data_IF_054852449661
#
_entry.id   IF_054852449661
#
_cell.length_a   1.000
_cell.length_b   1.000
_cell.length_c   1.000
_cell.angle_alpha   90.00
_cell.angle_beta   90.00
_cell.angle_gamma   90.00
#
_symmetry.space_group_name_H-M   'P 1'
#
loop_
_entity.id
_entity.type
_entity.pdbx_description
1 polymer ?
#
# COMPACT_ATOMS: atom_id res chain seq x y z
N UNK A 1 12.57 17.16 -52.48
CA UNK A 1 11.56 17.56 -52.19
C UNK A 1 11.01 16.76 -51.53
N UNK A 2 11.73 17.40 -49.93
CA UNK A 2 11.01 16.30 -48.64
C UNK A 2 10.14 17.02 -47.90
N UNK A 3 9.24 16.39 -47.95
CA UNK A 3 8.30 17.25 -46.99
C UNK A 3 9.31 17.20 -45.13
N UNK A 4 8.63 18.64 -44.72
CA UNK A 4 9.24 18.60 -43.12
C UNK A 4 8.40 17.73 -42.53
N UNK A 5 8.97 16.68 -41.60
CA UNK A 5 8.28 16.05 -40.14
C UNK A 5 7.45 16.48 -39.80
N UNK A 6 6.26 16.55 -39.70
CA UNK A 6 5.10 16.88 -38.84
C UNK A 6 5.26 17.16 -37.78
N UNK A 7 5.69 18.32 -36.74
CA UNK A 7 6.35 17.94 -35.31
C UNK A 7 5.35 18.10 -34.14
N UNK A 8 3.93 17.14 -34.52
CA UNK A 8 2.84 17.13 -33.96
C UNK A 8 2.64 16.37 -33.27
N UNK A 9 3.88 15.04 -34.02
CA UNK A 9 3.62 13.64 -33.37
C UNK A 9 4.31 13.27 -32.18
N UNK A 10 4.82 14.22 -31.94
CA UNK A 10 5.81 13.98 -30.38
C UNK A 10 4.79 13.60 -29.35
N UNK A 11 5.05 12.81 -29.13
CA UNK A 11 4.37 11.88 -27.21
C UNK A 11 4.61 13.00 -26.33
N UNK A 12 3.71 13.67 -25.90
CA UNK A 12 3.52 14.96 -24.74
C UNK A 12 4.91 14.08 -23.84
N UNK A 13 5.56 14.48 -23.82
CA UNK A 13 6.44 14.02 -22.32
C UNK A 13 6.07 15.01 -21.48
N UNK A 14 5.31 15.28 -20.48
CA UNK A 14 5.25 15.91 -19.39
C UNK A 14 5.94 15.51 -18.73
N UNK A 15 7.16 16.60 -18.16
CA UNK A 15 8.50 15.75 -16.88
C UNK A 15 7.26 16.02 -15.93
N UNK A 16 6.77 14.92 -15.00
CA UNK A 16 6.24 14.65 -14.63
C UNK A 16 7.65 15.01 -12.71
N UNK A 17 7.24 15.51 -12.41
CA UNK A 17 7.74 15.84 -10.97
C UNK A 17 8.14 14.72 -9.75
N UNK A 18 9.17 13.71 -9.70
CA UNK A 18 9.37 12.70 -9.26
C UNK A 18 8.88 12.58 -7.34
N UNK A 19 8.61 13.90 -7.19
CA UNK A 19 8.51 14.11 -5.73
C UNK A 19 7.61 15.07 -5.33
N UNK A 20 5.86 14.60 -5.76
CA UNK A 20 4.86 15.58 -5.01
C UNK A 20 4.52 15.26 -3.81
N UNK A 21 5.34 14.84 -2.93
CA UNK A 21 4.68 14.51 -1.77
C UNK A 21 6.46 15.06 -0.60
N UNK A 22 6.68 15.86 -1.25
CA UNK A 22 7.68 16.89 -0.52
C UNK A 22 7.18 17.86 0.87
N UNK A 23 7.96 17.37 1.78
CA UNK A 23 7.43 18.16 2.90
C UNK A 23 7.31 19.85 3.14
N UNK A 24 6.55 20.01 3.45
CA UNK A 24 6.49 21.65 3.23
C UNK A 24 7.82 22.41 4.07
N UNK A 25 8.36 22.85 3.44
CA UNK A 25 9.86 23.79 4.05
C UNK A 25 8.83 25.03 4.43
N UNK A 26 9.19 25.60 5.85
CA UNK A 26 8.99 26.80 6.90
C UNK A 26 10.31 27.89 6.59
N UNK A 27 11.92 27.22 6.89
CA UNK A 27 12.84 28.14 7.05
C UNK A 27 13.63 27.66 6.47
N UNK A 28 13.72 28.55 5.02
CA UNK A 28 14.57 27.96 3.75
C UNK A 28 14.43 26.58 3.31
N UNK A 29 15.56 25.22 3.70
CA UNK A 29 15.67 24.09 3.20
C UNK A 29 15.01 22.94 4.59
N UNK A 30 14.78 23.62 5.34
CA UNK A 30 14.23 22.53 6.81
C UNK A 30 12.35 22.91 6.73
N UNK A 31 12.09 21.68 7.35
CA UNK A 31 10.64 21.28 7.72
C UNK A 31 10.44 22.07 8.60
N UNK A 32 9.12 21.79 9.02
CA UNK A 32 8.62 22.26 10.84
C UNK A 32 9.07 21.78 11.94
N UNK A 33 9.53 20.50 11.62
CA UNK A 33 10.00 19.16 12.24
C UNK A 33 11.77 19.63 12.78
N UNK A 34 12.29 19.92 11.52
CA UNK A 34 13.71 20.06 11.66
C UNK A 34 13.88 21.32 12.56
N UNK A 35 12.80 22.62 11.93
CA UNK A 35 13.53 24.04 12.65
C UNK A 35 13.14 23.60 13.93
N UNK A 36 12.17 22.98 14.34
CA UNK A 36 11.82 22.87 16.07
C UNK A 36 12.62 22.08 16.61
N UNK A 37 13.45 20.97 15.80
CA UNK A 37 14.64 20.78 16.56
C UNK A 37 15.85 21.07 16.66
N UNK A 38 16.14 22.15 16.08
CA UNK A 38 16.77 22.84 15.97
C UNK A 38 17.03 23.70 16.92
N UNK A 39 15.60 24.32 16.89
CA UNK A 39 15.24 26.09 18.03
C UNK A 39 15.41 25.34 19.38
N UNK A 40 14.80 23.79 19.61
CA UNK A 40 15.50 22.92 20.99
C UNK A 40 16.63 22.74 21.30
N UNK A 41 17.55 22.73 20.14
CA UNK A 41 18.90 22.56 19.94
C UNK A 41 19.56 23.41 21.00
N UNK A 42 19.25 24.99 20.59
CA UNK A 42 19.81 25.66 20.45
C UNK A 42 19.39 26.31 21.86
N UNK A 43 17.79 26.28 22.25
CA UNK A 43 17.79 26.40 23.54
C UNK A 43 18.42 25.47 25.06
N UNK A 44 18.68 24.16 24.36
CA UNK A 44 19.71 23.75 25.05
C UNK A 44 21.05 23.89 25.65
N UNK A 45 21.47 23.84 24.38
CA UNK A 45 23.14 24.99 24.34
C UNK A 45 22.93 26.02 24.81
N UNK A 46 21.85 26.95 24.73
CA UNK A 46 21.72 28.39 25.27
C UNK A 46 21.63 28.57 27.10
N UNK A 47 20.52 27.63 27.64
CA UNK A 47 20.54 27.46 28.90
C UNK A 47 21.82 26.52 29.52
N UNK A 48 22.44 25.70 29.00
CA UNK A 48 23.09 24.81 29.50
C UNK A 48 24.59 25.73 29.64
N UNK A 49 24.69 26.71 28.98
CA UNK A 49 25.55 27.79 29.37
C UNK A 49 25.25 28.55 30.03
N UNK A 50 23.93 29.10 29.91
CA UNK A 50 23.90 29.88 31.20
C UNK A 50 24.36 29.28 32.89
N UNK A 51 23.95 27.88 32.53
CA UNK A 51 23.97 27.15 34.46
C UNK A 51 25.37 26.81 34.43
N UNK A 52 25.95 26.53 33.07
CA UNK A 52 27.78 26.17 33.81
C UNK A 52 28.34 27.52 33.49
N UNK A 53 27.94 28.46 33.18
CA UNK A 53 28.71 30.00 32.74
C UNK A 53 29.51 30.38 34.54
N UNK A 54 29.28 30.09 35.80
CA UNK A 54 30.01 29.98 36.70
C UNK A 54 30.97 29.11 36.90
N UNK A 55 30.95 28.17 36.55
CA UNK A 55 31.23 26.70 36.85
C UNK A 55 32.55 27.18 35.58
N UNK A 56 32.47 26.97 34.07
CA UNK A 56 33.24 26.79 33.24
C UNK A 56 33.81 28.06 32.75
N UNK A 57 34.76 27.93 31.59
CA UNK A 57 35.15 29.08 30.83
C UNK A 57 34.37 29.04 29.72
N UNK A 58 34.41 30.02 28.34
CA UNK A 58 33.58 29.56 27.57
C UNK A 58 33.84 28.80 26.43
N UNK A 59 35.13 28.63 26.60
CA UNK A 59 36.36 27.59 25.33
C UNK A 59 36.07 26.48 26.12
N UNK A 60 35.86 25.77 27.26
CA UNK A 60 35.54 24.57 27.69
C UNK A 60 34.33 24.21 27.73
N UNK A 61 33.20 25.36 27.38
CA UNK A 61 32.15 24.48 27.40
C UNK A 61 31.71 24.72 25.71
N UNK A 62 32.02 25.42 25.05
CA UNK A 62 32.16 25.42 23.32
C UNK A 62 32.93 23.98 22.77
N UNK A 63 33.93 23.40 23.44
CA UNK A 63 34.67 22.53 22.97
C UNK A 63 34.04 21.73 23.28
N UNK A 64 33.19 21.02 24.67
CA UNK A 64 32.37 19.98 25.00
C UNK A 64 31.46 19.84 24.02
N UNK A 65 30.34 21.17 23.66
CA UNK A 65 29.30 21.09 22.90
C UNK A 65 29.42 21.13 21.27
N UNK A 66 30.50 21.27 20.94
CA UNK A 66 31.04 21.01 19.40
C UNK A 66 30.37 19.71 18.83
N UNK A 67 31.03 18.69 19.52
CA UNK A 67 30.29 17.44 18.93
C UNK A 67 28.99 17.14 19.18
N UNK A 68 28.41 17.65 19.87
CA UNK A 68 26.90 17.36 20.33
C UNK A 68 26.28 17.93 19.24
N UNK A 69 26.59 19.38 19.00
CA UNK A 69 26.21 20.22 17.61
C UNK A 69 26.47 19.59 16.57
N UNK A 70 27.45 19.07 16.21
CA UNK A 70 28.05 17.72 15.51
C UNK A 70 27.04 16.71 14.65
N UNK A 71 26.37 16.22 16.32
CA UNK A 71 25.80 15.04 15.94
C UNK A 71 24.23 15.34 15.76
N UNK A 72 23.82 16.77 16.47
CA UNK A 72 22.41 16.97 15.94
C UNK A 72 22.32 17.91 14.81
N UNK A 73 23.24 18.49 13.95
CA UNK A 73 23.01 18.56 12.73
C UNK A 73 23.01 17.30 11.69
N UNK A 74 24.36 16.03 12.42
CA UNK A 74 23.89 15.15 11.36
C UNK A 74 22.60 14.32 11.59
N UNK A 75 22.16 14.73 13.07
CA UNK A 75 20.70 13.84 13.17
C UNK A 75 18.98 14.44 12.12
N UNK A 76 19.75 16.30 11.87
CA UNK A 76 18.63 17.09 10.84
C UNK A 76 18.73 16.57 9.79
N UNK A 77 19.65 16.65 8.55
CA UNK A 77 20.30 16.79 7.42
C UNK A 77 20.47 15.85 6.94
N UNK A 78 20.57 14.46 8.17
CA UNK A 78 21.03 13.15 7.96
C UNK A 78 19.80 12.50 7.53
N UNK A 79 19.84 11.73 6.13
CA UNK A 79 18.76 11.23 5.27
C UNK A 79 18.90 9.71 5.21
N UNK A 80 18.51 8.46 5.71
CA UNK A 80 18.54 7.03 5.06
C UNK A 80 17.35 7.09 4.19
N UNK A 81 17.84 6.33 3.09
CA UNK A 81 16.60 5.71 2.38
C UNK A 81 15.73 6.70 2.29
N UNK A 82 16.03 7.94 2.19
CA UNK A 82 14.77 8.88 1.69
C UNK A 82 14.24 8.83 3.46
N UNK A 83 14.16 8.33 4.36
CA UNK A 83 13.60 9.14 5.57
C UNK A 83 14.31 9.94 6.62
N UNK A 84 13.99 10.61 7.44
CA UNK A 84 15.34 11.46 8.37
C UNK A 84 15.70 10.77 9.04
N UNK A 85 16.69 11.00 9.53
CA UNK A 85 17.40 10.03 10.25
C UNK A 85 17.08 10.13 11.95
N UNK A 86 16.17 10.99 12.59
CA UNK A 86 15.48 11.35 13.56
C UNK A 86 14.11 10.78 13.70
N UNK A 87 13.57 10.20 12.83
CA UNK A 87 12.53 9.11 12.15
C UNK A 87 13.22 7.51 12.45
N UNK A 88 14.29 7.41 11.53
CA UNK A 88 14.80 6.37 11.96
C UNK A 88 15.20 6.02 13.50
N UNK A 89 15.96 6.91 13.91
CA UNK A 89 16.31 6.38 15.16
C UNK A 89 15.32 6.19 16.09
N UNK A 90 14.03 7.26 16.09
CA UNK A 90 13.32 6.97 16.59
C UNK A 90 12.40 5.96 16.95
N UNK A 91 12.38 5.39 15.37
CA UNK A 91 12.06 3.91 14.85
C UNK A 91 12.77 2.78 15.50
N UNK A 92 14.09 3.13 15.69
CA UNK A 92 15.17 1.76 16.54
C UNK A 92 14.86 2.07 17.31
N UNK A 93 14.24 2.93 18.18
CA UNK A 93 14.37 3.12 20.10
C UNK A 93 13.49 2.95 19.81
N UNK A 94 12.06 2.30 19.37
CA UNK A 94 10.89 1.99 19.42
C UNK A 94 10.56 0.72 19.55
N UNK A 95 11.32 -0.08 18.29
CA UNK A 95 11.52 -1.14 17.60
C UNK A 95 11.57 -2.48 18.80
N UNK A 96 12.61 -2.64 19.75
CA UNK A 96 12.67 -3.39 20.91
C UNK A 96 11.86 -3.96 21.35
N UNK A 97 10.62 -2.91 22.05
CA UNK A 97 9.38 -2.76 22.49
C UNK A 97 8.03 -2.88 21.86
N UNK A 98 8.14 -2.71 20.57
CA UNK A 98 7.13 -3.22 19.77
C UNK A 98 6.98 -4.67 19.32
N UNK A 99 5.64 -5.48 19.74
CA UNK A 99 5.49 -6.76 19.61
C UNK A 99 5.90 -7.04 18.40
N UNK A 100 6.61 -7.98 17.91
CA UNK A 100 7.20 -8.86 16.75
C UNK A 100 6.14 -9.53 16.00
N UNK A 101 4.98 -10.06 16.92
CA UNK A 101 3.97 -11.10 16.18
C UNK A 101 2.63 -10.35 16.59
N UNK A 102 2.04 -9.98 15.47
CA UNK A 102 0.48 -9.94 16.04
C UNK A 102 -0.58 -10.51 15.16
N UNK A 103 -1.44 -10.70 15.48
CA UNK A 103 -2.27 -11.53 14.67
C UNK A 103 -3.79 -10.96 14.95
N UNK A 104 -4.33 -11.40 13.77
CA UNK A 104 -5.64 -10.46 13.73
C UNK A 104 -6.65 -11.43 14.87
N UNK A 105 -7.07 -10.80 15.71
CA UNK A 105 -7.51 -11.00 17.13
C UNK A 105 -8.99 -10.33 17.92
N UNK A 106 -9.99 -9.85 17.06
CA UNK A 106 -10.48 -8.99 17.51
C UNK A 106 -11.34 -8.89 19.07
N UNK A 107 -11.64 -10.29 19.66
CA UNK A 107 -11.73 -10.29 20.88
C UNK A 107 -10.48 -10.24 21.89
N UNK A 108 -9.24 -9.62 21.56
CA UNK A 108 -7.94 -10.38 22.12
C UNK A 108 -7.36 -11.68 21.96
N UNK A 109 -6.42 -11.62 22.42
CA UNK A 109 -5.39 -13.30 22.05
C UNK A 109 -5.99 -14.12 23.28
N UNK A 110 -6.42 -15.36 22.68
CA UNK A 110 -6.37 -16.08 24.18
C UNK A 110 -5.72 -16.31 24.94
N UNK A 111 -5.45 -16.75 26.29
CA UNK A 111 -3.76 -17.24 27.32
C UNK A 111 -3.99 -18.12 26.69
N UNK A 112 -2.87 -18.53 26.95
CA UNK A 112 -2.51 -19.89 26.88
C UNK A 112 -3.18 -21.56 27.54
N UNK A 113 -3.93 -22.19 27.08
CA UNK A 113 -4.72 -23.20 28.14
C UNK A 113 -3.39 -23.71 29.26
N UNK A 114 -4.47 -23.80 30.75
CA UNK A 114 -3.70 -24.18 32.23
C UNK A 114 -2.70 -25.44 32.04
N UNK A 115 -3.24 -26.58 30.53
CA UNK A 115 -2.82 -27.54 30.75
C UNK A 115 -1.53 -27.33 29.74
N UNK A 116 -1.16 -26.19 29.60
CA UNK A 116 0.27 -26.54 28.45
C UNK A 116 1.68 -26.12 29.61
N UNK A 117 2.26 -27.55 29.86
CA UNK A 117 3.54 -27.39 31.09
C UNK A 117 4.24 -26.25 30.42
N UNK A 118 5.44 -25.44 31.79
CA UNK A 118 5.79 -24.33 31.55
C UNK A 118 7.13 -24.32 30.53
N UNK A 119 7.50 -25.68 30.29
CA UNK A 119 8.75 -26.02 29.50
C UNK A 119 8.05 -25.46 28.11
N UNK A 120 6.69 -25.68 27.78
CA UNK A 120 6.60 -25.52 26.02
C UNK A 120 5.97 -24.28 26.18
N UNK A 121 5.57 -23.29 27.22
CA UNK A 121 5.24 -21.95 26.89
C UNK A 121 6.41 -21.25 27.07
N UNK A 122 7.79 -21.29 27.56
CA UNK A 122 9.10 -20.94 27.68
C UNK A 122 9.68 -20.88 26.26
N UNK A 123 9.01 -22.08 25.62
CA UNK A 123 10.04 -22.70 24.07
C UNK A 123 9.25 -21.68 23.28
N UNK A 124 8.03 -21.55 23.23
CA UNK A 124 7.01 -20.69 22.30
C UNK A 124 7.35 -18.84 21.94
N UNK A 125 7.47 -18.79 23.26
CA UNK A 125 8.27 -17.21 23.89
C UNK A 125 7.08 -16.38 24.35
N UNK A 126 7.36 -15.22 23.88
CA UNK A 126 5.87 -14.31 24.34
C UNK A 126 5.01 -14.18 23.32
N UNK A 127 3.55 -14.26 23.88
CA UNK A 127 2.73 -14.70 23.40
C UNK A 127 2.21 -13.38 22.44
N UNK A 128 1.66 -13.90 20.77
CA UNK A 128 1.38 -12.58 19.96
C UNK A 128 0.63 -11.34 20.74
N UNK A 129 0.67 -10.52 20.06
CA UNK A 129 0.13 -9.32 20.50
C UNK A 129 -1.17 -9.37 19.40
N UNK A 130 -2.12 -8.73 19.68
CA UNK A 130 -3.43 -8.53 18.99
C UNK A 130 -3.32 -7.47 18.00
N UNK A 131 -3.30 -7.68 16.52
CA UNK A 131 -3.07 -6.31 15.87
C UNK A 131 -4.02 -5.55 15.78
N UNK A 132 -4.10 -4.11 16.01
CA UNK A 132 -4.70 -2.96 15.78
C UNK A 132 -4.79 -3.27 14.26
N UNK A 133 -6.17 -3.61 13.69
CA UNK A 133 -6.53 -2.74 12.26
C UNK A 133 -6.66 -1.39 11.42
N UNK A 134 -6.56 -0.99 10.58
CA UNK A 134 -6.67 0.27 10.24
C UNK A 134 -8.42 0.23 9.55
N UNK A 135 -8.58 -0.59 10.13
CA UNK A 135 -10.24 -0.57 9.54
C UNK A 135 -11.06 -1.31 10.81
N UNK A 136 -11.97 -0.72 11.40
CA UNK A 136 -13.14 -1.42 12.55
C UNK A 136 -13.72 -2.41 11.52
N UNK A 137 -13.91 -2.77 10.34
CA UNK A 137 -15.14 -3.70 9.80
C UNK A 137 -15.44 -3.34 8.26
N UNK A 138 -15.38 -4.69 7.52
CA UNK A 138 -16.15 -5.01 6.32
C UNK A 138 -17.37 -5.10 6.14
N UNK A 139 -18.23 -4.14 5.33
CA UNK A 139 -19.57 -4.38 5.32
C UNK A 139 -19.57 -5.34 3.74
N UNK A 140 -20.97 -5.98 3.73
CA UNK A 140 -21.25 -6.99 3.10
C UNK A 140 -21.34 -6.78 1.15
N UNK A 141 -20.82 -5.54 1.59
CA UNK A 141 -20.83 -4.33 0.14
C UNK A 141 -19.45 -4.55 -0.04
N UNK A 142 -18.71 -4.90 0.09
CA UNK A 142 -17.07 -4.45 0.63
C UNK A 142 -16.57 -3.13 1.14
N UNK A 143 -17.01 -2.55 1.69
CA UNK A 143 -16.71 -1.53 2.01
C UNK A 143 -15.92 -1.45 3.28
N UNK A 144 -15.41 -1.10 3.59
CA UNK A 144 -14.08 -1.19 4.49
C UNK A 144 -14.42 0.62 5.66
N UNK A 145 -15.01 0.20 6.82
CA UNK A 145 -15.10 1.44 7.61
C UNK A 145 -13.64 1.27 8.28
N UNK A 146 -13.38 2.63 8.06
CA UNK A 146 -12.09 3.51 8.54
C UNK A 146 -12.29 4.21 9.79
N UNK A 147 -13.71 4.05 10.50
CA UNK A 147 -13.97 4.50 11.66
C UNK A 147 -13.92 6.29 11.90
N UNK A 148 -13.66 6.85 12.20
CA UNK A 148 -12.88 8.86 12.16
C UNK A 148 -12.76 8.99 10.57
N UNK A 149 -11.81 8.00 9.73
CA UNK A 149 -11.28 8.19 8.59
C UNK A 149 -12.44 8.27 7.86
N UNK A 150 -13.64 7.71 7.90
CA UNK A 150 -14.65 7.46 6.49
C UNK A 150 -14.71 6.02 6.40
N UNK A 151 -15.19 6.45 5.52
CA UNK A 151 -15.82 4.55 4.47
C UNK A 151 -14.85 4.67 3.20
N UNK A 152 -14.10 3.39 3.16
CA UNK A 152 -13.36 3.16 1.83
C UNK A 152 -14.20 2.17 0.94
N UNK A 153 -14.39 2.01 -0.39
CA UNK A 153 -14.74 0.82 -1.05
C UNK A 153 -13.68 0.77 -2.17
N UNK A 154 -13.03 -0.40 -2.21
CA UNK A 154 -12.04 -0.89 -3.12
C UNK A 154 -12.95 -1.64 -4.44
N UNK A 155 -12.27 -1.76 -5.08
CA UNK A 155 -12.10 -2.46 -6.84
C UNK A 155 -11.11 -2.37 -7.49
N UNK A 156 -11.20 -3.87 -7.93
CA UNK A 156 -10.23 -4.06 -9.11
C UNK A 156 -10.04 -3.91 -10.34
N UNK A 157 -8.86 -3.12 -10.71
CA UNK A 157 -8.99 -2.50 -12.49
C UNK A 157 -8.45 -3.21 -13.34
N UNK A 158 -8.84 -3.72 -14.62
CA UNK A 158 -7.61 -4.04 -15.49
C UNK A 158 -6.86 -3.11 -16.31
N UNK A 159 -5.84 -3.94 -16.98
CA UNK A 159 -4.86 -2.73 -17.63
C UNK A 159 -4.95 -3.25 -19.36
N UNK A 160 -4.61 -1.98 -19.92
CA UNK A 160 -4.73 -1.91 -20.99
C UNK A 160 -3.44 -1.98 -21.56
N UNK A 161 -2.99 -2.77 -22.96
CA UNK A 161 -1.94 -2.90 -23.80
C UNK A 161 -1.31 -1.39 -24.14
N UNK A 162 -1.26 -0.25 -23.59
CA UNK A 162 -1.04 0.76 -24.01
C UNK A 162 -0.17 1.32 -25.30
N UNK A 163 1.37 0.62 -25.31
CA UNK A 163 1.87 0.73 -26.00
C UNK A 163 1.89 0.70 -27.15
N UNK A 164 1.14 -0.91 -27.69
CA UNK A 164 0.67 -1.06 -28.84
C UNK A 164 -0.25 -1.04 -29.52
N UNK A 165 -1.21 0.07 -29.17
CA UNK A 165 -1.88 1.06 -29.40
C UNK A 165 -1.36 2.39 -30.51
N UNK A 166 -2.08 2.45 -31.37
CA UNK A 166 -1.51 3.78 -31.98
C UNK A 166 -1.97 4.69 -31.94
N UNK A 167 -1.27 6.17 -32.46
CA UNK A 167 -1.17 7.77 -31.74
C UNK A 167 -2.18 7.61 -31.52
N UNK A 168 -3.14 7.49 -32.08
CA UNK A 168 -4.99 8.43 -31.99
C UNK A 168 -5.77 7.70 -30.75
N UNK A 169 -5.15 5.94 -30.91
CA UNK A 169 -6.27 5.54 -30.22
C UNK A 169 -5.66 5.68 -28.65
N UNK A 170 -3.97 5.50 -28.43
CA UNK A 170 -3.63 6.49 -27.15
C UNK A 170 -4.06 7.79 -26.30
N UNK A 171 -3.91 8.31 -27.97
CA UNK A 171 -4.55 9.97 -27.46
C UNK A 171 -6.10 10.01 -26.77
N UNK A 172 -7.04 8.93 -27.65
CA UNK A 172 -7.97 8.66 -27.02
C UNK A 172 -8.52 8.43 -25.81
N UNK A 173 -7.55 7.35 -25.13
CA UNK A 173 -7.79 6.79 -24.05
C UNK A 173 -6.94 7.75 -22.87
N UNK A 174 -5.70 8.01 -23.49
CA UNK A 174 -5.12 9.09 -22.21
C UNK A 174 -6.28 10.34 -22.28
N UNK A 175 -7.43 11.20 -23.15
CA UNK A 175 -8.41 12.05 -22.91
C UNK A 175 -9.82 11.58 -22.01
N UNK A 176 -9.69 10.14 -22.24
CA UNK A 176 -10.40 9.20 -21.15
C UNK A 176 -10.58 9.45 -20.27
N UNK A 177 -9.05 8.80 -20.00
CA UNK A 177 -8.40 8.57 -18.45
C UNK A 177 -8.64 10.00 -17.86
N UNK A 178 -8.36 11.28 -18.43
CA UNK A 178 -7.99 12.46 -17.93
C UNK A 178 -9.53 13.24 -18.08
N UNK A 179 -10.85 12.68 -18.64
CA UNK A 179 -11.72 13.37 -18.06
C UNK A 179 -12.49 12.40 -17.21
N UNK A 180 -11.81 11.51 -16.79
CA UNK A 180 -12.04 11.03 -15.84
C UNK A 180 -11.61 10.97 -13.99
N UNK A 181 -10.09 11.79 -14.48
CA UNK A 181 -9.50 12.60 -13.42
C UNK A 181 -10.00 13.76 -13.15
N UNK A 182 -10.52 14.66 -13.92
CA UNK A 182 -11.03 15.79 -13.87
C UNK A 182 -12.62 15.80 -13.32
N UNK A 183 -13.13 14.78 -13.19
CA UNK A 183 -14.45 14.34 -12.46
C UNK A 183 -14.29 13.71 -11.26
N UNK A 184 -13.40 13.52 -10.59
CA UNK A 184 -13.04 12.86 -9.23
C UNK A 184 -13.67 13.65 -8.19
N UNK A 185 -14.88 13.61 -7.19
CA UNK A 185 -15.49 14.80 -6.81
C UNK A 185 -14.72 14.42 -5.45
N UNK A 186 -13.86 13.67 -4.75
CA UNK A 186 -13.14 13.30 -3.71
C UNK A 186 -11.92 12.34 -4.10
N UNK A 187 -11.51 12.16 -2.63
CA UNK A 187 -9.79 11.39 -2.19
C UNK A 187 -10.31 9.83 -3.21
N UNK A 188 -9.41 9.56 -4.06
CA UNK A 188 -9.44 8.21 -5.18
C UNK A 188 -7.76 8.05 -5.04
N UNK A 189 -7.70 6.97 -4.84
CA UNK A 189 -6.09 6.18 -4.80
C UNK A 189 -6.20 5.08 -5.50
N UNK A 190 -4.61 4.76 -6.55
CA UNK A 190 -4.32 4.11 -7.20
C UNK A 190 -3.54 3.46 -6.75
N UNK A 191 -4.16 2.37 -6.41
CA UNK A 191 -2.58 1.12 -5.74
C UNK A 191 -2.36 0.53 -6.57
N UNK A 192 -0.90 0.03 -7.62
CA UNK A 192 -0.53 -0.87 -7.89
C UNK A 192 0.65 -1.91 -6.93
N UNK A 193 0.27 -3.13 -7.01
CA UNK A 193 0.86 -3.66 -5.92
C UNK A 193 1.15 -4.94 -6.77
N UNK A 194 2.45 -5.88 -6.37
CA UNK A 194 2.52 -7.30 -6.62
C UNK A 194 2.26 -8.00 -5.42
N UNK A 195 1.84 -9.48 -6.36
CA UNK A 195 0.97 -10.57 -5.33
C UNK A 195 1.78 -11.67 -5.86
N UNK A 196 1.83 -12.78 -4.87
CA UNK A 196 2.30 -13.97 -5.05
C UNK A 196 0.88 -14.48 -5.79
N UNK A 197 1.21 -15.41 -6.86
CA UNK A 197 0.11 -16.51 -7.26
C UNK A 197 0.12 -17.70 -6.97
N UNK A 198 -1.11 -18.88 -6.64
CA UNK A 198 -0.95 -19.55 -6.51
C UNK A 198 -1.85 -20.15 -7.06
N UNK A 199 -0.98 -21.44 -7.98
CA UNK A 199 -1.71 -21.82 -8.82
C UNK A 199 -2.23 -23.28 -8.40
N UNK A 200 -1.94 -23.99 -6.73
CA UNK A 200 -2.70 -25.46 -6.51
C UNK A 200 -3.89 -25.01 -6.60
N UNK A 201 -4.72 -24.17 -6.80
CA UNK A 201 -6.21 -24.59 -6.95
C UNK A 201 -6.57 -24.55 -8.28
N UNK A 202 -6.02 -24.26 -9.44
CA UNK A 202 -6.06 -24.19 -10.89
C UNK A 202 -5.13 -25.42 -11.12
N UNK A 203 -4.31 -26.24 -10.46
CA UNK A 203 -3.86 -27.65 -10.80
C UNK A 203 -4.70 -28.41 -10.46
N UNK A 204 -5.45 -28.11 -8.81
CA UNK A 204 -6.08 -29.36 -8.12
C UNK A 204 -7.66 -28.98 -9.12
N UNK A 205 -8.27 -28.62 -9.92
CA UNK A 205 -9.04 -27.90 -10.86
C UNK A 205 -9.16 -28.52 -11.86
N UNK A 206 -7.59 -28.88 -12.55
CA UNK A 206 -7.86 -29.56 -13.67
C UNK A 206 -7.17 -31.00 -13.32
N UNK A 207 -6.71 -31.43 -12.19
CA UNK A 207 -6.83 -32.82 -12.16
C UNK A 207 -8.34 -33.49 -11.63
N UNK A 208 -8.90 -32.32 -11.07
CA UNK A 208 -10.30 -32.82 -10.82
C UNK A 208 -11.08 -33.08 -12.20
N UNK A 209 -11.39 -32.01 -12.81
CA UNK A 209 -11.76 -32.02 -14.48
C UNK A 209 -11.17 -32.96 -15.80
N UNK A 210 -10.24 -33.14 -15.12
CA UNK A 210 -9.73 -34.11 -16.40
C UNK A 210 -9.78 -35.47 -16.96
N UNK A 211 -10.68 -35.93 -15.59
CA UNK A 211 -11.28 -37.73 -15.77
C UNK A 211 -12.66 -36.68 -16.87
N UNK A 212 -13.33 -36.11 -16.49
CA UNK A 212 -14.54 -36.00 -17.32
C UNK A 212 -14.49 -35.22 -18.87
N UNK A 213 -13.55 -35.30 -19.42
CA UNK A 213 -12.99 -34.61 -20.33
C UNK A 213 -13.23 -35.54 -21.62
N UNK A 214 -14.11 -35.25 -22.71
CA UNK A 214 -14.55 -36.46 -23.90
C UNK A 214 -13.96 -37.05 -24.44
N UNK A 215 -12.27 -36.78 -24.59
CA UNK A 215 -11.75 -37.25 -25.01
C UNK A 215 -10.43 -37.71 -24.41
N UNK A 216 -9.75 -38.79 -24.54
CA UNK A 216 -8.46 -39.21 -23.69
C UNK A 216 -7.42 -38.59 -23.87
N UNK A 217 -7.04 -37.75 -25.17
CA UNK A 217 -6.17 -37.37 -25.42
C UNK A 217 -6.55 -35.58 -24.84
N UNK A 218 -7.41 -35.19 -24.56
CA UNK A 218 -7.76 -33.95 -24.18
C UNK A 218 -7.57 -34.23 -22.20
N UNK A 219 -8.15 -35.51 -21.63
CA UNK A 219 -7.68 -35.71 -20.29
C UNK A 219 -6.34 -35.69 -20.09
N UNK A 220 -5.25 -36.71 -20.94
CA UNK A 220 -3.82 -36.53 -20.85
C UNK A 220 -3.44 -35.35 -20.93
N UNK A 221 -3.63 -34.71 -21.98
CA UNK A 221 -3.27 -32.99 -22.03
C UNK A 221 -3.15 -32.22 -21.01
N UNK A 222 -4.99 -32.19 -20.04
CA UNK A 222 -4.93 -31.39 -18.81
C UNK A 222 -3.77 -31.91 -18.14
N UNK A 223 -3.84 -33.40 -17.30
CA UNK A 223 -2.85 -33.87 -16.30
C UNK A 223 -1.45 -33.38 -16.99
N UNK A 224 -0.69 -33.41 -18.31
CA UNK A 224 0.48 -32.78 -18.07
C UNK A 224 0.48 -31.36 -17.97
N UNK A 225 -0.30 -30.81 -18.29
CA UNK A 225 -0.28 -29.29 -18.16
C UNK A 225 -0.65 -29.10 -16.70
N UNK A 226 -1.38 -29.72 -15.71
CA UNK A 226 -1.63 -29.55 -14.08
C UNK A 226 -0.11 -29.79 -13.76
N UNK A 227 0.78 -30.87 -14.00
CA UNK A 227 1.71 -31.46 -14.06
C UNK A 227 3.11 -29.86 -14.17
N UNK A 228 2.69 -29.73 -15.67
CA UNK A 228 3.54 -28.36 -16.12
C UNK A 228 3.45 -27.20 -14.70
N UNK A 229 2.49 -26.89 -14.80
CA UNK A 229 1.99 -25.91 -13.68
C UNK A 229 1.86 -26.14 -11.89
N UNK A 230 2.07 -27.21 -11.75
CA UNK A 230 2.75 -27.44 -10.75
C UNK A 230 4.54 -27.91 -10.37
N UNK A 231 5.15 -28.12 -11.30
CA UNK A 231 6.57 -27.91 -11.28
C UNK A 231 7.10 -26.21 -11.39
N UNK A 232 6.30 -25.79 -12.10
CA UNK A 232 6.68 -23.87 -12.14
C UNK A 232 6.43 -23.40 -11.15
N UNK A 233 5.59 -23.72 -9.97
CA UNK A 233 5.05 -23.67 -8.69
C UNK A 233 6.52 -23.75 -7.58
N UNK A 234 7.12 -25.05 -8.02
CA UNK A 234 8.10 -25.19 -7.52
C UNK A 234 9.58 -24.31 -7.46
N UNK A 235 9.48 -24.29 -8.55
CA UNK A 235 10.84 -23.70 -9.11
C UNK A 235 10.88 -22.15 -9.38
N UNK A 236 10.21 -21.42 -9.22
CA UNK A 236 9.73 -20.15 -9.35
C UNK A 236 8.43 -19.34 -8.76
N UNK A 237 9.10 -18.45 -8.06
CA UNK A 237 8.39 -17.25 -7.33
C UNK A 237 7.06 -16.95 -8.49
N UNK A 238 6.11 -17.36 -8.53
CA UNK A 238 5.43 -16.29 -9.43
C UNK A 238 4.88 -15.22 -8.57
N UNK A 239 4.57 -14.14 -8.97
CA UNK A 239 4.38 -12.81 -9.05
C UNK A 239 3.59 -12.32 -10.17
N UNK A 240 1.88 -11.86 -9.56
CA UNK A 240 0.80 -11.02 -10.07
C UNK A 240 1.11 -9.52 -10.07
N UNK A 241 0.91 -8.41 -11.13
CA UNK A 241 0.44 -7.24 -10.75
C UNK A 241 -0.99 -7.47 -10.61
N UNK A 242 -1.53 -6.53 -9.38
CA UNK A 242 -2.86 -6.37 -9.18
C UNK A 242 -2.69 -4.51 -8.88
N UNK A 243 -3.69 -3.94 -9.89
CA UNK A 243 -4.01 -2.53 -9.92
C UNK A 243 -5.68 -2.42 -9.17
N UNK A 244 -5.23 -1.71 -7.88
CA UNK A 244 -6.48 -1.32 -7.20
C UNK A 244 -7.18 -0.29 -7.24
N UNK A 245 -7.96 0.50 -7.06
CA UNK A 245 -8.66 1.92 -7.18
C UNK A 245 -9.82 1.86 -5.92
N UNK A 246 -9.39 2.53 -5.30
CA UNK A 246 -10.01 2.80 -3.55
C UNK A 246 -10.34 4.34 -3.77
N UNK A 247 -12.02 4.00 -3.11
CA UNK A 247 -12.62 5.21 -3.50
C UNK A 247 -13.30 5.48 -2.11
N UNK A 248 -12.40 6.81 -1.42
CA UNK A 248 -12.67 7.37 0.03
C UNK A 248 -13.70 8.51 0.07
N UNK A 249 -14.24 8.14 0.69
CA UNK A 249 -15.53 8.88 1.95
C UNK A 249 -15.15 9.21 2.95
N UNK A 250 -14.61 10.58 3.26
CA UNK A 250 -14.24 11.10 4.64
C UNK A 250 -15.63 11.60 5.41
N UNK A 251 -15.07 11.36 6.29
CA UNK A 251 -16.26 11.45 7.19
C UNK A 251 -16.00 13.06 7.18
N UNK A 252 -16.99 13.94 6.92
CA UNK A 252 -17.61 15.06 6.97
C UNK A 252 -17.92 15.49 8.18
N UNK A 253 -17.42 16.65 9.17
CA UNK A 253 -18.19 16.76 10.36
C UNK A 253 -19.57 17.11 10.37
N UNK A 254 -20.30 16.55 11.41
CA UNK A 254 -22.10 17.38 11.36
C UNK A 254 -22.39 15.87 11.23
N UNK A 255 -23.40 15.18 11.64
CA UNK A 255 -24.79 14.42 11.64
C UNK A 255 -25.14 13.64 9.83
N UNK A 256 -24.36 13.06 9.30
CA UNK A 256 -24.78 12.13 8.58
C UNK A 256 -24.97 11.00 9.22
N UNK A 257 -26.26 10.28 8.92
CA UNK A 257 -26.20 9.15 9.15
C UNK A 257 -25.57 7.52 8.77
N UNK A 258 -25.18 7.28 9.55
CA UNK A 258 -23.53 6.28 9.47
C UNK A 258 -23.55 5.42 8.18
N UNK A 259 -24.90 5.10 7.82
CA UNK A 259 -25.25 4.29 6.36
C UNK A 259 -24.85 5.14 4.96
N UNK A 260 -24.67 6.68 4.98
CA UNK A 260 -24.30 7.10 3.97
C UNK A 260 -23.17 7.05 3.56
N UNK A 261 -22.22 7.43 4.05
CA UNK A 261 -20.77 7.12 3.89
C UNK A 261 -20.25 5.86 2.93
N UNK A 262 -21.46 4.57 3.35
CA UNK A 262 -21.08 3.66 2.69
C UNK A 262 -21.90 3.67 0.96
N UNK A 263 -23.06 3.92 0.58
CA UNK A 263 -23.56 4.43 -0.48
C UNK A 263 -22.86 5.36 -1.63
N UNK A 264 -22.44 6.20 -0.48
CA UNK A 264 -21.26 6.84 -1.22
C UNK A 264 -19.93 6.42 -2.30
N UNK A 265 -19.33 5.61 -1.24
CA UNK A 265 -17.91 5.24 -1.50
C UNK A 265 -18.35 4.16 -2.80
N UNK A 266 -19.19 3.49 -2.57
CA UNK A 266 -19.89 2.54 -3.61
C UNK A 266 -20.31 2.76 -5.03
N UNK A 267 -20.91 4.27 -4.84
CA UNK A 267 -21.36 4.87 -5.87
C UNK A 267 -20.16 6.04 -6.60
N UNK A 268 -18.95 6.35 -5.92
CA UNK A 268 -17.92 6.72 -6.58
C UNK A 268 -17.39 5.50 -7.22
N UNK A 269 -17.45 4.27 -6.76
CA UNK A 269 -16.64 2.98 -7.78
C UNK A 269 -17.42 2.74 -9.20
N UNK A 270 -18.63 2.73 -8.89
CA UNK A 270 -19.87 2.46 -10.50
C UNK A 270 -19.28 3.69 -11.14
N UNK A 271 -19.21 5.39 -10.52
CA UNK A 271 -18.76 6.51 -11.38
C UNK A 271 -17.61 6.62 -12.11
N UNK A 272 -16.72 5.66 -11.04
CA UNK A 272 -15.12 5.06 -11.69
C UNK A 272 -15.10 4.30 -12.81
N UNK A 273 -16.24 3.26 -12.68
CA UNK A 273 -16.25 1.97 -13.41
C UNK A 273 -16.38 2.81 -14.99
N UNK A 274 -17.78 3.41 -14.98
CA UNK A 274 -18.73 4.37 -16.54
C UNK A 274 -17.45 4.97 -16.75
N UNK A 275 -16.68 6.11 -15.71
CA UNK A 275 -15.44 6.84 -16.08
C UNK A 275 -14.43 6.38 -16.85
N UNK A 276 -13.94 5.31 -16.72
CA UNK A 276 -12.58 4.60 -17.21
C UNK A 276 -13.39 3.67 -18.20
N UNK A 277 -14.37 3.29 -18.59
CA UNK A 277 -14.83 2.45 -19.66
C UNK A 277 -14.39 2.75 -20.75
N UNK A 278 -14.33 4.38 -21.58
CA UNK A 278 -14.06 4.43 -22.87
C UNK A 278 -12.47 4.68 -22.88
N UNK A 279 -12.05 4.52 -21.38
CA UNK A 279 -10.62 4.21 -21.41
C UNK A 279 -9.83 2.41 -21.76
N UNK A 280 -10.92 1.75 -22.02
CA UNK A 280 -11.04 0.15 -22.15
C UNK A 280 -10.76 -0.44 -20.57
N UNK A 281 -10.72 0.41 -19.12
CA UNK A 281 -9.94 -0.49 -18.27
C UNK A 281 -11.63 -0.56 -17.42
N UNK A 282 -11.79 -2.03 -17.48
CA UNK A 282 -12.67 -2.17 -16.47
C UNK A 282 -12.56 -2.38 -14.91
N UNK A 283 -13.52 -1.57 -14.04
CA UNK A 283 -13.58 -1.65 -12.76
C UNK A 283 -14.41 -2.61 -12.19
N UNK A 284 -14.44 -3.79 -11.73
CA UNK A 284 -14.59 -4.19 -10.81
C UNK A 284 -14.65 -4.19 -8.94
N UNK A 285 -15.89 -3.81 -8.72
CA UNK A 285 -15.77 -3.62 -7.13
C UNK A 285 -15.98 -5.25 -6.41
N UNK A 286 -15.31 -4.99 -5.06
CA UNK A 286 -14.71 -6.04 -4.44
C UNK A 286 -16.00 -6.15 -3.37
N UNK A 287 -16.72 -7.22 -3.28
CA UNK A 287 -17.61 -7.49 -2.23
C UNK A 287 -16.89 -7.96 -1.03
N UNK A 288 -17.87 -7.99 0.13
CA UNK A 288 -17.02 -8.24 1.34
C UNK A 288 -16.51 -9.24 1.43
N UNK A 289 -16.12 -10.54 1.37
CA UNK A 289 -15.36 -11.55 0.81
C UNK A 289 -13.79 -11.47 0.35
N UNK A 290 -13.89 -10.68 -0.96
CA UNK A 290 -12.83 -10.63 -1.49
C UNK A 290 -12.14 -9.34 -1.05
N UNK A 291 -13.42 -8.06 -0.32
CA UNK A 291 -12.16 -7.00 0.31
C UNK A 291 -11.43 -7.55 1.84
N UNK A 292 -11.76 -8.24 2.33
CA UNK A 292 -11.13 -9.04 3.45
C UNK A 292 -10.10 -10.10 3.15
N UNK A 293 -10.27 -10.89 2.08
CA UNK A 293 -8.89 -12.15 1.08
C UNK A 293 -8.16 -10.88 0.82
N UNK A 294 -8.20 -9.39 0.19
CA UNK A 294 -7.29 -8.22 -0.24
C UNK A 294 -6.41 -8.29 0.69
N UNK A 295 -7.55 -7.34 2.16
CA UNK A 295 -6.41 -6.74 3.34
C UNK A 295 -5.59 -7.96 3.59
N UNK A 296 -6.35 -9.29 3.80
CA UNK A 296 -5.40 -10.00 5.06
C UNK A 296 -3.99 -10.26 4.50
N UNK A 297 -3.91 -10.72 2.92
CA UNK A 297 -3.16 -10.45 1.67
C UNK A 297 -2.35 -9.26 2.14
N UNK A 298 -2.67 -8.01 1.96
CA UNK A 298 -1.43 -7.18 2.73
C UNK A 298 -1.29 -7.28 4.04
N UNK A 299 -2.24 -7.61 5.33
CA UNK A 299 -1.28 -7.58 6.31
C UNK A 299 -0.43 -8.76 6.30
N UNK A 300 -0.35 -9.95 5.59
CA UNK A 300 0.56 -11.07 5.56
C UNK A 300 1.40 -11.21 3.91
N UNK A 301 2.01 -10.84 3.71
CA UNK A 301 3.12 -10.39 2.40
C UNK A 301 3.26 -12.11 1.75
N UNK A 302 3.43 -12.94 3.03
CA UNK A 302 3.75 -14.47 2.42
C UNK A 302 2.74 -15.38 2.27
N UNK A 303 1.15 -15.21 2.61
CA UNK A 303 0.62 -15.79 2.56
C UNK A 303 -0.17 -14.93 0.59
N UNK A 304 0.13 -16.67 0.04
CA UNK A 304 -0.55 -16.54 -1.64
C UNK A 304 -2.26 -15.66 -1.30
N UNK A 305 -2.38 -15.14 -2.73
CA UNK A 305 -3.53 -14.49 -3.01
C UNK A 305 -4.09 -16.05 -4.06
N UNK A 306 -5.39 -16.46 -3.65
CA UNK A 306 -5.91 -17.26 -4.02
C UNK A 306 -6.00 -15.95 -5.61
N UNK A 307 -5.67 -16.76 -7.06
CA UNK A 307 -6.29 -16.37 -8.32
C UNK A 307 -7.73 -17.24 -8.32
N UNK A 308 -8.50 -16.25 -8.27
CA UNK A 308 -9.80 -16.30 -8.46
C UNK A 308 -9.69 -15.71 -10.31
N UNK A 309 -10.28 -17.32 -10.49
CA UNK A 309 -11.05 -17.48 -12.17
C UNK A 309 -11.27 -16.09 -12.56
N UNK A 310 -10.97 -15.21 -13.17
CA UNK A 310 -11.04 -14.25 -14.59
C UNK A 310 -11.22 -15.23 -15.18
N UNK A 311 -12.93 -14.90 -15.27
CA UNK A 311 -13.57 -15.49 -16.54
C UNK A 311 -13.32 -14.60 -18.21
N UNK A 312 -11.70 -14.73 -18.51
CA UNK A 312 -11.31 -14.28 -19.54
C UNK A 312 -12.23 -14.83 -21.03
N UNK A 313 -13.28 -14.72 -20.77
CA UNK A 313 -14.31 -15.50 -21.80
C UNK A 313 -15.70 -15.09 -21.27
N UNK A 314 -16.09 -14.06 -21.36
CA UNK A 314 -17.09 -13.66 -22.03
C UNK A 314 -17.06 -11.96 -22.93
N UNK A 315 -16.65 -12.03 -23.70
CA UNK A 315 -17.09 -10.89 -25.18
C UNK A 315 -16.95 -9.54 -25.05
#
# INVERSE_FOLDING_TARGET
MTEPDDATDAPYTTRIPADISRPDRILGPFTARQSAILAAAAAVFYGGWWATRPLMSTLSYAALMVPIAGAVAALVLGRREGIGLDRFLAAALRHPRTPKRCVHAPDGVPPLPDVVPARWAKSAGPPPAAMRMPYDGITPGGVLDLGSDGKAAVAECSTVNFELRSTAEQQGLSAAFTRWLNSLTGPTQLLVRCHRIDLAPLVDNLHHHAAALPHPALERAARDHADFLSDLSLSRDLLGRQTLLIAREETTGRNVRGGTGEGRALQRLEEAARGLAPAEITVTPLDGPRSAELVSAACNPNTPAHSHDRTEGDR
#
